data_IF_668312257070
#
_entry.id   IF_668312257070
#
_cell.length_a   1.000
_cell.length_b   1.000
_cell.length_c   1.000
_cell.angle_alpha   90.00
_cell.angle_beta   90.00
_cell.angle_gamma   90.00
#
_symmetry.space_group_name_H-M   'P 1'
#
loop_
_entity.id
_entity.type
_entity.pdbx_description
1 polymer ?
#
# COMPACT_ATOMS: atom_id res chain seq x y z
N UNK A 1 -35.76 -6.81 -26.70
CA UNK A 1 -35.34 -6.86 -25.47
C UNK A 1 -35.86 -5.88 -24.46
N UNK A 2 -36.06 -4.59 -24.66
CA UNK A 2 -36.56 -3.22 -24.01
C UNK A 2 -37.99 -3.91 -23.59
N UNK A 3 -38.64 -4.15 -24.79
CA UNK A 3 -40.27 -4.64 -24.64
C UNK A 3 -40.67 -5.80 -23.69
N UNK A 4 -39.51 -6.69 -23.60
CA UNK A 4 -39.48 -8.06 -22.62
C UNK A 4 -39.33 -7.66 -21.37
N UNK A 5 -38.77 -6.14 -21.34
CA UNK A 5 -38.69 -5.74 -19.77
C UNK A 5 -39.71 -4.73 -19.51
N UNK A 6 -40.94 -5.13 -20.19
CA UNK A 6 -42.46 -4.07 -19.64
C UNK A 6 -41.71 -2.93 -19.98
N UNK A 7 -41.26 -1.97 -21.18
CA UNK A 7 -41.23 -0.79 -21.36
C UNK A 7 -41.65 -1.14 -22.63
N UNK A 8 -42.63 0.53 -23.04
CA UNK A 8 -43.16 0.25 -24.32
C UNK A 8 -42.47 1.33 -25.40
N UNK A 9 -42.70 1.39 -26.75
CA UNK A 9 -42.37 2.26 -27.43
C UNK A 9 -43.33 2.76 -27.85
N UNK A 10 -42.82 4.44 -27.81
CA UNK A 10 -44.41 5.59 -27.77
C UNK A 10 -43.72 5.72 -29.35
N UNK A 11 -42.78 6.39 -29.12
CA UNK A 11 -42.19 6.80 -30.82
C UNK A 11 -41.10 6.38 -31.80
N UNK A 12 -41.29 5.73 -33.03
CA UNK A 12 -40.03 5.16 -33.50
C UNK A 12 -39.62 6.35 -34.72
N UNK A 13 -38.73 6.41 -34.74
CA UNK A 13 -37.85 7.06 -35.80
C UNK A 13 -37.07 5.91 -36.85
N UNK A 14 -36.33 6.40 -37.69
CA UNK A 14 -35.33 5.78 -38.76
C UNK A 14 -33.94 5.27 -37.91
N UNK A 15 -33.98 6.35 -36.60
CA UNK A 15 -32.50 6.42 -36.26
C UNK A 15 -32.53 6.12 -34.34
N UNK A 16 -33.95 6.57 -34.17
CA UNK A 16 -33.92 6.54 -32.59
C UNK A 16 -35.58 5.67 -32.15
N UNK A 17 -35.73 5.65 -31.05
CA UNK A 17 -36.86 4.88 -30.50
C UNK A 17 -37.42 6.04 -29.07
N UNK A 18 -38.92 6.49 -28.91
CA UNK A 18 -38.74 6.74 -27.38
C UNK A 18 -39.19 5.95 -26.71
N UNK A 19 -38.85 5.80 -25.43
CA UNK A 19 -39.54 4.34 -24.89
C UNK A 19 -40.46 5.03 -23.51
N UNK A 20 -41.37 4.74 -23.17
CA UNK A 20 -42.11 5.09 -22.35
C UNK A 20 -41.35 4.00 -20.96
N UNK A 21 -41.37 4.54 -19.85
CA UNK A 21 -40.82 4.00 -18.84
C UNK A 21 -41.46 3.53 -17.67
N UNK A 22 -42.03 2.35 -17.15
CA UNK A 22 -42.98 1.86 -15.88
C UNK A 22 -42.74 2.57 -15.03
N UNK A 23 -43.71 2.92 -14.26
CA UNK A 23 -43.79 4.06 -13.09
C UNK A 23 -42.65 3.19 -11.96
N UNK A 24 -42.74 1.80 -11.62
CA UNK A 24 -41.85 1.22 -10.82
C UNK A 24 -40.42 0.85 -11.37
N UNK A 25 -40.18 1.67 -12.74
CA UNK A 25 -38.56 1.15 -13.12
C UNK A 25 -38.04 2.95 -12.53
N UNK A 26 -37.26 3.12 -11.55
CA UNK A 26 -36.89 4.46 -11.00
C UNK A 26 -35.48 4.44 -11.28
N UNK A 27 -34.92 3.54 -11.94
CA UNK A 27 -33.59 3.26 -11.98
C UNK A 27 -33.19 3.93 -13.30
N UNK A 28 -34.59 3.50 -14.29
CA UNK A 28 -34.29 4.19 -15.52
C UNK A 28 -34.31 5.51 -15.78
N UNK A 29 -33.77 6.53 -16.28
CA UNK A 29 -33.40 7.37 -16.15
C UNK A 29 -33.17 8.62 -17.25
N UNK A 30 -31.62 8.15 -17.83
CA UNK A 30 -30.93 7.98 -19.03
C UNK A 30 -31.31 7.39 -19.90
N UNK A 31 -30.47 7.19 -21.58
CA UNK A 31 -30.24 6.23 -22.66
C UNK A 31 -29.76 5.38 -22.06
N UNK A 32 -28.38 5.74 -21.30
CA UNK A 32 -27.45 4.73 -21.47
C UNK A 32 -28.15 3.35 -20.33
N UNK A 33 -29.17 3.46 -19.89
CA UNK A 33 -29.88 2.89 -18.24
C UNK A 33 -30.42 1.70 -19.40
N UNK A 34 -30.93 2.69 -20.62
CA UNK A 34 -31.76 1.39 -21.73
C UNK A 34 -30.58 1.09 -22.63
N UNK A 35 -29.54 1.14 -22.86
CA UNK A 35 -28.73 0.56 -23.16
C UNK A 35 -28.02 -0.33 -22.32
N UNK A 36 -27.92 -0.36 -21.28
CA UNK A 36 -27.62 -1.17 -20.26
C UNK A 36 -28.32 -2.55 -19.57
N UNK A 37 -29.72 -2.44 -19.89
CA UNK A 37 -30.75 -2.93 -19.94
C UNK A 37 -30.65 -4.35 -21.44
N UNK A 38 -30.72 -3.55 -22.56
CA UNK A 38 -30.10 -4.23 -23.88
C UNK A 38 -29.25 -5.23 -23.43
N UNK A 39 -28.02 -4.70 -23.02
CA UNK A 39 -26.62 -5.47 -23.00
C UNK A 39 -27.17 -6.70 -22.00
N UNK A 40 -27.74 -6.33 -20.62
CA UNK A 40 -27.85 -7.45 -19.53
C UNK A 40 -28.51 -8.64 -20.31
N UNK A 41 -29.51 -8.56 -21.05
CA UNK A 41 -31.14 -9.35 -21.80
C UNK A 41 -29.91 -9.92 -23.05
N UNK A 42 -28.91 -9.73 -23.92
CA UNK A 42 -28.73 -10.21 -24.99
C UNK A 42 -27.80 -10.44 -24.48
N UNK A 43 -26.93 -10.19 -23.50
CA UNK A 43 -25.49 -10.65 -22.91
C UNK A 43 -24.71 -9.41 -23.43
N UNK A 44 -23.28 -9.69 -22.51
CA UNK A 44 -22.27 -9.07 -22.42
C UNK A 44 -21.13 -9.72 -23.11
N UNK A 45 -21.09 -11.17 -23.46
CA UNK A 45 -20.24 -11.88 -23.89
C UNK A 45 -20.56 -11.53 -25.31
N UNK A 46 -21.40 -11.22 -26.19
CA UNK A 46 -21.86 -10.57 -27.48
C UNK A 46 -21.14 -9.56 -28.12
N UNK A 47 -20.47 -8.50 -26.56
CA UNK A 47 -19.93 -7.17 -27.20
C UNK A 47 -18.97 -7.38 -27.53
N UNK A 48 -18.42 -7.49 -28.63
CA UNK A 48 -16.98 -7.94 -29.00
C UNK A 48 -15.59 -7.04 -27.99
N UNK A 49 -14.51 -7.46 -27.97
CA UNK A 49 -13.84 -6.55 -27.12
C UNK A 49 -12.92 -6.13 -28.02
N UNK A 50 -12.36 -4.56 -28.44
CA UNK A 50 -11.48 -4.36 -29.16
C UNK A 50 -10.20 -4.09 -28.51
N UNK A 51 -9.38 -4.94 -29.03
CA UNK A 51 -7.62 -4.89 -28.59
C UNK A 51 -7.28 -3.83 -29.35
N UNK A 52 -7.21 -2.74 -29.21
CA UNK A 52 -6.35 -1.64 -29.53
C UNK A 52 -6.55 -0.47 -28.61
N UNK A 53 -5.41 -1.15 -27.70
CA UNK A 53 -5.42 -0.42 -26.80
C UNK A 53 -3.36 0.12 -27.84
N UNK A 54 -3.33 1.97 -27.74
CA UNK A 54 -2.59 2.98 -28.28
C UNK A 54 -2.03 2.87 -27.16
N UNK A 55 -0.73 2.10 -26.52
CA UNK A 55 0.05 2.35 -25.25
C UNK A 55 0.88 3.64 -24.91
N UNK A 56 0.36 4.21 -24.01
CA UNK A 56 0.42 5.57 -23.77
C UNK A 56 2.05 5.64 -23.24
N UNK A 57 2.57 6.49 -23.66
CA UNK A 57 4.12 6.90 -23.17
C UNK A 57 4.49 6.62 -21.59
N UNK A 58 5.45 5.96 -20.70
CA UNK A 58 5.36 5.35 -19.77
C UNK A 58 5.34 6.72 -19.10
N UNK A 59 4.66 7.22 -17.93
CA UNK A 59 5.39 8.32 -16.99
C UNK A 59 6.04 7.82 -16.21
N UNK A 60 6.29 8.84 -15.16
CA UNK A 60 7.60 8.69 -14.09
C UNK A 60 6.85 8.14 -12.93
N UNK A 61 5.19 8.26 -12.94
CA UNK A 61 4.64 7.89 -12.07
C UNK A 61 4.23 5.74 -12.09
N UNK A 62 4.23 6.03 -13.55
CA UNK A 62 4.49 4.21 -14.08
C UNK A 62 5.64 3.49 -13.70
N UNK A 63 6.53 4.98 -13.99
CA UNK A 63 8.25 4.20 -13.30
C UNK A 63 8.56 3.98 -11.86
N UNK A 64 7.82 4.78 -10.90
CA UNK A 64 7.65 4.36 -9.40
C UNK A 64 6.85 3.61 -9.34
N UNK A 65 5.80 3.44 -9.84
CA UNK A 65 4.63 1.96 -9.15
C UNK A 65 5.17 0.70 -9.67
N UNK A 66 5.91 0.43 -11.10
CA UNK A 66 6.65 -0.74 -11.23
C UNK A 66 7.41 -1.10 -10.40
N UNK A 67 8.38 0.02 -9.96
CA UNK A 67 9.33 -0.24 -9.04
C UNK A 67 8.84 -0.57 -7.73
N UNK A 68 7.87 -0.39 -7.08
CA UNK A 68 7.33 -0.95 -5.87
C UNK A 68 6.60 -1.97 -6.02
N UNK A 69 5.70 -2.37 -6.91
CA UNK A 69 5.53 -3.69 -7.64
C UNK A 69 6.80 -4.79 -7.44
N UNK A 70 8.04 -4.46 -7.78
CA UNK A 70 9.02 -5.04 -8.01
C UNK A 70 9.60 -5.48 -6.01
N UNK A 71 9.56 -4.15 -5.78
CA UNK A 71 9.80 -4.17 -4.62
C UNK A 71 9.25 -5.19 -3.82
N UNK A 72 8.03 -4.97 -3.83
CA UNK A 72 6.47 -6.04 -3.07
C UNK A 72 7.54 -7.12 -3.03
N UNK A 73 7.70 -7.91 -4.45
CA UNK A 73 7.68 -8.91 -5.16
C UNK A 73 8.78 -9.60 -4.50
N UNK A 74 9.75 -8.80 -4.12
CA UNK A 74 11.09 -9.52 -3.64
C UNK A 74 11.16 -9.55 -2.30
N UNK A 75 10.52 -8.81 -1.41
CA UNK A 75 10.25 -8.69 0.06
C UNK A 75 9.84 -9.55 0.27
N UNK A 76 8.40 -10.04 -0.41
CA UNK A 76 7.26 -11.31 0.14
C UNK A 76 8.50 -12.32 -0.52
N UNK A 77 9.09 -12.55 -1.18
CA UNK A 77 9.72 -13.73 -1.56
C UNK A 77 11.29 -13.98 -0.61
N UNK A 78 11.59 -12.56 0.27
CA UNK A 78 12.55 -12.70 0.94
C UNK A 78 11.58 -13.63 2.43
N UNK A 79 10.25 -13.95 2.67
CA UNK A 79 9.49 -14.35 3.44
C UNK A 79 8.74 -13.06 4.10
N UNK A 80 8.44 -11.68 3.89
CA UNK A 80 8.13 -10.76 4.55
C UNK A 80 6.74 -10.91 4.39
N UNK A 81 5.98 -10.46 5.15
CA UNK A 81 4.53 -9.79 5.02
C UNK A 81 4.06 -8.70 4.76
N UNK A 82 3.77 -7.91 3.90
CA UNK A 82 3.39 -6.77 3.70
C UNK A 82 2.24 -6.24 5.14
N UNK A 83 2.39 -4.96 5.81
CA UNK A 83 1.61 -3.97 6.54
C UNK A 83 1.30 -2.87 5.79
N UNK A 84 0.07 -2.79 6.39
CA UNK A 84 -0.63 -1.20 6.00
C UNK A 84 -1.20 -0.70 7.31
N UNK A 85 -0.23 0.32 7.74
CA UNK A 85 -0.27 1.17 8.67
C UNK A 85 -0.90 2.42 8.49
N UNK A 86 -1.75 3.11 9.48
CA UNK A 86 -2.49 4.28 9.39
C UNK A 86 -1.12 5.32 9.43
N UNK A 87 -2.19 6.32 8.49
CA UNK A 87 -1.40 7.48 7.71
C UNK A 87 -1.68 8.81 9.19
N UNK A 88 -2.94 8.56 9.74
CA UNK A 88 -2.93 9.80 10.62
C UNK A 88 -2.78 8.91 11.88
N UNK A 89 -2.33 9.58 12.78
CA UNK A 89 -1.78 9.07 13.71
C UNK A 89 -1.63 9.74 15.31
N UNK A 90 -1.81 9.31 16.17
CA UNK A 90 -1.68 9.80 17.64
C UNK A 90 -0.27 10.76 17.92
N UNK A 91 -0.35 12.10 19.21
CA UNK A 91 1.30 12.69 18.90
C UNK A 91 2.07 11.10 19.54
N UNK A 92 1.53 10.31 20.40
CA UNK A 92 2.59 9.81 21.26
C UNK A 92 3.20 8.98 19.82
N UNK A 93 2.57 8.74 18.80
CA UNK A 93 3.30 8.58 17.92
C UNK A 93 4.36 9.15 16.29
N UNK A 94 4.67 10.24 16.76
CA UNK A 94 5.63 11.43 15.99
C UNK A 94 6.74 11.36 17.32
N UNK A 95 7.96 10.95 16.39
CA UNK A 95 9.30 11.20 17.37
C UNK A 95 9.49 12.38 17.74
N UNK A 96 8.99 13.41 16.56
CA UNK A 96 9.33 14.86 16.75
C UNK A 96 7.74 15.68 16.37
N UNK A 97 6.89 16.26 17.30
CA UNK A 97 5.53 16.98 16.76
C UNK A 97 6.56 18.78 16.03
N UNK A 98 7.74 18.55 16.59
CA UNK A 98 7.97 20.00 15.37
C UNK A 98 8.39 19.95 13.97
N UNK A 99 8.20 18.51 13.93
CA UNK A 99 8.33 17.89 12.42
C UNK A 99 7.47 16.96 11.81
N UNK A 100 6.55 17.30 12.77
CA UNK A 100 5.61 16.44 12.12
C UNK A 100 4.43 17.03 11.55
N UNK A 101 3.40 16.58 10.72
CA UNK A 101 2.09 17.76 10.33
C UNK A 101 1.06 17.68 11.22
N UNK A 102 0.72 18.45 12.11
CA UNK A 102 -0.99 18.56 12.72
C UNK A 102 -1.94 18.86 12.23
N UNK A 103 -3.19 18.14 11.81
CA UNK A 103 -3.90 18.10 11.44
C UNK A 103 -4.51 19.85 12.29
N UNK A 104 -5.58 20.50 11.52
CA UNK A 104 -6.21 21.78 11.62
C UNK A 104 -7.54 21.23 12.35
N UNK A 105 -8.40 19.87 12.12
CA UNK A 105 -9.98 19.69 12.47
C UNK A 105 -9.51 17.82 12.24
N UNK A 106 -8.89 17.27 13.36
CA UNK A 106 -8.82 15.85 13.80
C UNK A 106 -10.35 15.48 14.04
N UNK A 107 -10.45 13.92 13.42
CA UNK A 107 -11.69 13.56 13.65
C UNK A 107 -11.27 12.70 15.55
N UNK A 108 -10.17 12.66 15.85
CA UNK A 108 -10.17 12.59 17.27
C UNK A 108 -8.64 12.84 17.29
N UNK A 109 -7.77 12.32 18.92
CA UNK A 109 -6.63 13.09 19.18
C UNK A 109 -5.61 12.07 19.13
N UNK A 110 -6.52 10.65 18.69
CA UNK A 110 -5.47 9.58 18.24
C UNK A 110 -5.19 9.74 16.98
N UNK A 111 -6.47 10.57 16.10
CA UNK A 111 -5.42 10.70 14.52
C UNK A 111 -5.13 12.44 13.94
N UNK A 112 -4.68 12.65 15.13
CA UNK A 112 -4.35 14.24 14.96
C UNK A 112 -3.11 14.78 14.00
N UNK A 113 -2.28 13.78 13.57
CA UNK A 113 -1.07 13.96 13.03
C UNK A 113 -0.42 12.99 11.81
N UNK A 114 -0.33 13.33 10.52
CA UNK A 114 0.38 13.06 10.10
C UNK A 114 1.59 12.33 10.26
N UNK A 115 1.69 11.01 9.91
CA UNK A 115 3.05 10.21 10.27
C UNK A 115 4.36 11.04 9.96
N UNK A 116 5.43 10.81 10.13
CA UNK A 116 6.04 11.23 10.30
C UNK A 116 7.35 10.31 9.67
N UNK A 117 6.81 8.89 10.27
CA UNK A 117 7.70 7.43 10.29
C UNK A 117 6.53 6.50 9.88
N UNK A 118 7.12 5.40 9.08
CA UNK A 118 6.35 4.10 9.16
C UNK A 118 6.90 3.22 10.79
N UNK A 119 7.89 3.60 11.33
CA UNK A 119 8.60 2.95 12.58
C UNK A 119 7.43 2.20 13.73
N UNK A 120 6.56 3.71 13.87
CA UNK A 120 5.58 3.08 15.07
C UNK A 120 4.69 2.67 14.79
N UNK A 121 4.24 2.30 13.42
CA UNK A 121 2.77 1.59 13.19
C UNK A 121 3.60 0.28 13.22
N UNK A 122 4.13 0.28 12.32
CA UNK A 122 4.97 -1.69 11.99
C UNK A 122 5.21 -1.60 14.12
N UNK A 123 5.94 -1.47 14.53
CA UNK A 123 6.01 -2.15 15.99
C UNK A 123 4.87 -2.35 16.52
N UNK A 124 3.57 -1.31 16.31
CA UNK A 124 2.60 -1.57 16.85
C UNK A 124 1.59 -2.81 16.14
N UNK A 125 1.70 -3.12 15.03
CA UNK A 125 1.46 -4.04 14.49
C UNK A 125 2.10 -5.83 15.10
N UNK A 126 4.02 -5.39 15.08
CA UNK A 126 4.36 -6.43 15.72
C UNK A 126 3.92 -6.78 16.86
N UNK A 127 3.53 -5.70 17.98
CA UNK A 127 3.09 -6.55 19.11
C UNK A 127 1.94 -6.89 19.45
N UNK A 128 1.01 -6.30 18.09
CA UNK A 128 0.06 -7.06 17.92
C UNK A 128 -0.09 -8.45 17.80
N UNK A 129 0.97 -8.89 16.63
CA UNK A 129 0.79 -10.26 16.21
C UNK A 129 1.84 -11.11 17.35
N UNK A 130 2.59 -10.55 18.16
CA UNK A 130 2.99 -10.64 19.42
C UNK A 130 2.05 -11.56 20.84
N UNK A 131 1.41 -10.43 21.07
CA UNK A 131 -0.16 -10.68 21.92
C UNK A 131 -1.10 -11.74 21.25
N UNK A 132 -1.10 -11.82 20.38
CA UNK A 132 -1.92 -12.72 19.14
C UNK A 132 -1.26 -14.25 19.18
N UNK A 133 -0.20 -14.48 19.97
CA UNK A 133 0.81 -15.62 19.90
C UNK A 133 1.60 -16.18 18.73
N UNK A 134 2.38 -14.92 17.93
CA UNK A 134 2.88 -15.33 16.67
C UNK A 134 4.50 -15.24 17.34
N UNK A 135 5.20 -16.45 17.10
CA UNK A 135 6.27 -16.74 17.43
C UNK A 135 7.51 -15.97 16.47
N UNK A 136 7.28 -15.40 15.53
CA UNK A 136 8.12 -14.58 14.47
C UNK A 136 7.35 -13.68 13.92
N UNK A 137 7.76 -12.77 13.87
CA UNK A 137 7.24 -11.61 12.83
C UNK A 137 8.24 -11.18 11.73
N UNK A 138 7.46 -11.39 10.32
CA UNK A 138 8.66 -10.23 9.65
C UNK A 138 7.49 -9.74 8.83
N UNK A 139 7.68 -8.03 9.37
CA UNK A 139 7.04 -7.37 7.99
C UNK A 139 7.59 -6.40 7.44
N UNK A 140 6.94 -5.68 6.19
CA UNK A 140 6.83 -4.51 5.62
C UNK A 140 6.07 -3.75 5.44
N UNK A 141 6.96 -2.61 5.31
CA UNK A 141 5.83 -1.42 4.60
C UNK A 141 6.15 -0.98 3.56
N UNK A 142 5.40 -0.86 2.65
CA UNK A 142 6.19 0.76 1.76
C UNK A 142 4.72 1.63 1.49
N UNK A 143 4.99 2.65 2.18
CA UNK A 143 3.94 3.94 2.68
C UNK A 143 4.58 5.63 1.93
N UNK A 144 3.80 5.99 2.57
CA UNK A 144 4.29 7.60 2.54
C UNK A 144 4.15 8.34 3.91
N UNK A 145 5.47 8.95 3.92
CA UNK A 145 5.81 9.53 5.24
C UNK A 145 5.72 11.21 4.79
N UNK A 146 5.40 12.13 6.35
CA UNK A 146 4.95 13.45 5.78
C UNK A 146 5.98 14.51 6.53
N UNK A 147 6.46 15.25 6.21
CA UNK A 147 7.40 16.35 6.80
C UNK A 147 6.85 17.22 7.03
N UNK A 148 6.76 18.51 8.21
CA UNK A 148 6.61 19.47 8.04
C UNK A 148 7.43 20.49 7.64
N UNK A 149 8.84 19.85 7.46
CA UNK A 149 9.59 21.07 6.98
C UNK A 149 9.51 20.65 5.33
N UNK A 150 9.59 21.98 4.90
CA UNK A 150 9.04 21.43 3.24
C UNK A 150 7.85 21.19 2.51
N UNK A 151 6.98 20.52 3.43
CA UNK A 151 5.72 19.89 3.57
C UNK A 151 6.11 19.31 2.02
N UNK A 152 6.97 17.66 2.65
CA UNK A 152 7.72 16.93 1.57
C UNK A 152 6.40 15.64 2.20
N UNK A 153 5.76 15.00 0.99
CA UNK A 153 5.81 13.60 1.22
C UNK A 153 6.89 12.52 0.57
N UNK A 154 7.40 11.76 1.14
CA UNK A 154 8.40 10.93 0.48
C UNK A 154 7.72 9.24 0.42
N UNK A 155 7.77 8.65 -0.33
CA UNK A 155 7.94 7.31 -0.15
C UNK A 155 8.81 6.89 0.56
N UNK A 156 8.36 5.79 1.33
CA UNK A 156 9.46 5.32 2.27
C UNK A 156 9.38 3.75 2.67
N UNK A 157 10.12 3.09 2.30
CA UNK A 157 10.18 1.29 2.96
C UNK A 157 10.75 1.53 4.57
N UNK A 158 9.63 0.65 5.30
CA UNK A 158 9.92 0.26 6.82
C UNK A 158 9.84 -1.53 6.81
N UNK A 159 10.84 -2.40 7.41
CA UNK A 159 10.87 -3.42 7.71
C UNK A 159 11.01 -3.48 8.88
N UNK A 160 10.40 -4.20 9.99
CA UNK A 160 10.95 -4.53 11.14
C UNK A 160 10.63 -6.21 11.37
N UNK A 161 11.37 -6.65 12.47
CA UNK A 161 11.67 -8.25 12.10
C UNK A 161 11.98 -8.56 13.92
N UNK A 162 11.42 -9.76 14.35
CA UNK A 162 11.44 -10.07 15.54
C UNK A 162 10.85 -11.74 15.51
N UNK A 163 11.73 -12.48 17.04
CA UNK A 163 11.37 -13.73 17.15
C UNK A 163 12.46 -14.92 15.88
N UNK A 164 11.82 -15.93 15.48
CA UNK A 164 12.40 -16.43 14.65
C UNK A 164 13.03 -16.32 13.37
N UNK A 165 14.01 -16.19 12.92
CA UNK A 165 14.33 -15.97 11.51
C UNK A 165 14.01 -17.64 10.92
N UNK A 166 14.75 -18.71 11.35
CA UNK A 166 14.54 -20.17 11.45
C UNK A 166 13.64 -21.03 12.28
N UNK A 167 12.69 -21.15 12.10
CA UNK A 167 12.02 -22.54 12.84
C UNK A 167 13.00 -23.93 13.15
N UNK A 168 12.95 -24.61 14.16
CA UNK A 168 13.71 -25.90 14.49
C UNK A 168 13.29 -26.51 13.80
N UNK A 169 14.10 -27.78 13.05
CA UNK A 169 13.75 -28.41 12.28
C UNK A 169 15.41 -29.99 12.26
N UNK A 170 14.68 -31.08 11.91
CA UNK A 170 15.73 -32.49 12.38
C UNK A 170 16.48 -32.15 11.27
N UNK A 171 16.89 -30.79 10.07
CA UNK A 171 17.87 -30.96 9.05
C UNK A 171 18.22 -29.62 9.56
N UNK A 172 18.13 -28.60 9.77
CA UNK A 172 18.34 -27.85 10.52
C UNK A 172 19.25 -27.12 11.36
N UNK A 173 18.62 -28.21 13.03
CA UNK A 173 19.10 -28.11 13.98
C UNK A 173 17.97 -27.36 14.85
N UNK A 174 19.20 -26.22 15.93
CA UNK A 174 17.96 -25.63 16.60
C UNK A 174 17.00 -24.09 16.25
N UNK A 175 16.05 -23.27 16.37
CA UNK A 175 15.72 -22.44 15.68
C UNK A 175 16.89 -21.14 15.84
N UNK A 176 16.94 -20.42 14.96
CA UNK A 176 17.41 -19.09 15.13
C UNK A 176 17.05 -17.66 14.98
N UNK A 177 17.35 -16.93 15.89
CA UNK A 177 16.56 -15.75 15.82
C UNK A 177 16.82 -14.70 14.55
N UNK A 178 15.92 -13.65 14.49
CA UNK A 178 16.30 -12.54 13.76
C UNK A 178 17.53 -11.77 14.35
N UNK A 179 18.19 -11.24 13.97
CA UNK A 179 19.54 -10.24 13.97
C UNK A 179 20.10 -9.21 13.11
N UNK A 180 20.71 -8.49 13.91
CA UNK A 180 21.20 -7.20 12.99
C UNK A 180 22.07 -7.52 11.36
N UNK A 181 22.17 -8.95 11.24
CA UNK A 181 22.99 -9.31 10.13
C UNK A 181 21.94 -9.76 8.96
N UNK A 182 20.47 -10.26 9.38
CA UNK A 182 19.26 -10.86 8.60
C UNK A 182 18.87 -9.14 8.02
N UNK A 183 18.54 -8.36 9.03
CA UNK A 183 18.09 -7.10 8.34
C UNK A 183 18.77 -6.27 7.32
N UNK A 184 20.47 -6.85 7.35
CA UNK A 184 21.51 -6.05 6.81
C UNK A 184 21.11 -7.07 5.53
N UNK A 185 21.02 -7.83 5.35
CA UNK A 185 21.40 -9.09 4.28
C UNK A 185 20.01 -8.51 3.42
N UNK A 186 19.07 -8.63 4.01
CA UNK A 186 17.72 -7.97 3.27
C UNK A 186 17.77 -6.73 2.26
N UNK A 187 18.46 -6.20 3.31
CA UNK A 187 18.51 -4.33 2.30
C UNK A 187 19.36 -4.54 1.38
N UNK A 188 20.78 -5.37 1.41
CA UNK A 188 21.53 -5.60 0.46
C UNK A 188 21.13 -6.25 -0.38
N UNK A 189 19.92 -7.22 -0.65
CA UNK A 189 19.81 -7.83 -2.21
C UNK A 189 18.87 -6.96 -2.39
N UNK A 190 17.85 -5.58 -1.81
CA UNK A 190 17.10 -4.85 -2.34
C UNK A 190 17.86 -3.26 -3.06
N UNK A 191 19.70 -3.14 -2.55
CA UNK A 191 20.36 -1.99 -3.10
C UNK A 191 21.32 -2.93 -3.79
N UNK A 192 21.02 -2.91 -5.35
CA UNK A 192 22.33 -3.29 -6.37
C UNK A 192 23.98 -2.94 -6.18
N UNK A 193 24.12 -1.99 -4.98
CA UNK A 193 25.09 -1.09 -4.54
C UNK A 193 25.69 -1.24 -3.51
N UNK A 194 27.12 -1.20 -3.21
CA UNK A 194 27.57 -1.04 -2.27
C UNK A 194 27.20 0.02 -1.02
N UNK A 195 27.35 -0.52 0.27
CA UNK A 195 26.58 0.07 1.60
C UNK A 195 27.59 0.24 2.19
N UNK A 196 27.35 1.54 2.64
CA UNK A 196 27.96 1.80 3.79
C UNK A 196 27.11 2.00 4.79
N UNK A 197 27.83 1.55 6.33
CA UNK A 197 27.43 1.68 7.55
C UNK A 197 28.15 2.28 8.29
N UNK A 198 26.81 3.27 9.17
CA UNK A 198 27.73 4.75 9.89
C UNK A 198 26.73 4.00 11.53
N UNK A 199 27.46 4.02 12.68
CA UNK A 199 26.93 3.93 13.77
C UNK A 199 26.61 5.49 14.13
N UNK A 200 25.26 5.79 14.59
CA UNK A 200 24.68 6.68 14.62
C UNK A 200 23.29 6.98 16.13
N UNK A 201 23.34 7.71 16.78
CA UNK A 201 22.81 8.26 18.19
C UNK A 201 21.35 7.60 17.68
N UNK A 202 20.94 7.16 19.19
CA UNK A 202 19.36 6.63 19.33
C UNK A 202 18.24 7.63 18.94
N UNK A 203 17.35 6.99 18.37
CA UNK A 203 16.77 7.63 17.64
C UNK A 203 14.96 7.26 17.42
N UNK A 204 14.15 8.11 18.33
CA UNK A 204 12.61 7.79 18.66
C UNK A 204 12.92 6.18 19.42
N UNK A 205 12.19 5.19 19.16
CA UNK A 205 12.05 3.64 19.66
C UNK A 205 13.05 3.30 19.52
N UNK A 206 14.09 3.26 18.68
CA UNK A 206 15.67 2.92 18.08
C UNK A 206 17.22 2.83 19.31
N UNK A 207 17.42 2.24 19.79
CA UNK A 207 18.45 2.33 20.78
C UNK A 207 20.05 1.92 20.01
N UNK A 208 19.75 1.28 19.17
CA UNK A 208 21.11 0.86 18.49
C UNK A 208 20.68 1.04 16.87
N UNK A 209 21.29 2.42 16.65
CA UNK A 209 20.97 2.88 15.37
C UNK A 209 22.45 3.10 14.49
N UNK A 210 22.73 2.21 13.34
CA UNK A 210 23.54 3.07 12.21
C UNK A 210 22.24 3.29 10.75
N UNK A 211 22.66 4.46 10.38
CA UNK A 211 22.78 5.19 8.98
C UNK A 211 22.97 3.79 8.20
N UNK A 212 22.40 4.15 7.00
CA UNK A 212 22.42 3.35 5.42
C UNK A 212 22.63 4.48 4.23
N UNK A 213 23.50 3.95 4.29
CA UNK A 213 24.14 5.12 2.43
C UNK A 213 24.43 4.35 1.20
N UNK A 214 24.69 4.89 0.19
CA UNK A 214 24.88 4.22 -0.82
C UNK A 214 25.66 5.19 -1.76
N UNK A 215 26.60 5.35 -2.36
CA UNK A 215 27.12 6.20 -3.13
C UNK A 215 27.18 7.38 -2.44
N UNK A 216 27.58 7.69 -1.60
CA UNK A 216 27.70 8.99 -0.63
C UNK A 216 25.86 9.69 -0.44
N UNK A 217 25.22 8.80 -0.63
CA UNK A 217 23.36 9.32 -0.59
C UNK A 217 23.42 8.71 0.37
N UNK A 218 22.47 9.17 1.65
CA UNK A 218 21.69 8.60 2.83
C UNK A 218 20.22 7.41 2.42
N UNK A 219 20.51 6.60 2.58
CA UNK A 219 19.11 5.79 2.05
C UNK A 219 18.53 5.80 3.31
N UNK A 220 18.73 6.04 4.40
CA UNK A 220 17.57 5.80 5.78
C UNK A 220 18.73 5.15 7.26
N UNK A 221 18.38 4.50 8.25
CA UNK A 221 18.11 4.21 8.88
C UNK A 221 18.06 2.73 9.78
N UNK A 222 18.29 2.28 10.29
CA UNK A 222 18.41 0.56 11.41
C UNK A 222 18.35 0.45 12.08
N UNK A 223 17.90 -0.09 13.02
CA UNK A 223 18.03 -0.11 14.61
C UNK A 223 17.55 -0.76 15.25
N UNK A 224 17.54 -1.05 16.48
CA UNK A 224 16.92 -2.35 17.30
C UNK A 224 16.67 -1.71 18.91
#
# INVERSE_FOLDING_TARGET
ALSGLGLTAQEVFETSTTWGIPSHRLDLTREVDLVEEVARVVGIDRIPSRVSANPAEPTKADASYDFQIRLRGRLAGLGLSEARTSTLVSPASVWSEAEAIKLKNPLGEDQSFLRSSLIPGLLAAVERNLRYGAASVALFEIGRTFHAKGREESPTLAIALTGQSRASSWRDGAAKAFDWWNLKGIIATLVPTELEWKKADAQGDLALVSTVSANGKALGLIGQ
#
